data_IF_119504256314
#
_entry.id   IF_119504256314
#
_cell.length_a   1.000
_cell.length_b   1.000
_cell.length_c   1.000
_cell.angle_alpha   90.00
_cell.angle_beta   90.00
_cell.angle_gamma   90.00
#
_symmetry.space_group_name_H-M   'P 1'
#
loop_
_entity.id
_entity.type
_entity.pdbx_description
1 polymer ?
#
# COMPACT_ATOMS: atom_id res chain seq x y z
N UNK A 1 7.75 -9.92 24.03
CA UNK A 1 7.46 -8.34 23.30
C UNK A 1 5.84 -8.17 22.76
N UNK A 2 5.47 -7.04 22.78
CA UNK A 2 4.14 -6.27 22.50
C UNK A 2 3.97 -5.55 21.59
N UNK A 3 3.06 -5.46 20.70
CA UNK A 3 2.81 -4.25 19.44
C UNK A 3 1.78 -3.96 19.80
N UNK A 4 1.69 -2.41 19.70
CA UNK A 4 0.61 -1.60 19.75
C UNK A 4 0.31 -1.21 18.44
N UNK A 5 -0.71 -1.95 17.72
CA UNK A 5 -1.24 -1.40 15.82
C UNK A 5 -2.33 -0.69 16.09
N UNK A 6 -2.72 -0.16 14.82
CA UNK A 6 -3.78 0.72 13.95
C UNK A 6 -3.77 -0.28 12.87
N UNK A 7 -5.54 -0.05 12.70
CA UNK A 7 -5.69 -1.08 11.51
C UNK A 7 -5.05 -0.31 10.09
N UNK A 8 -4.95 -0.30 8.58
CA UNK A 8 -4.08 0.25 8.28
C UNK A 8 -5.14 -0.24 6.52
N UNK A 9 -5.51 1.12 6.02
CA UNK A 9 -5.95 0.72 4.60
C UNK A 9 -4.33 0.57 3.48
N UNK A 10 -3.58 0.10 2.99
CA UNK A 10 -2.93 -0.47 1.97
C UNK A 10 -3.54 0.62 0.87
N UNK A 11 -4.11 0.70 0.42
CA UNK A 11 -4.54 1.54 -1.17
C UNK A 11 -4.46 2.58 -0.86
N UNK A 12 -4.85 3.10 -0.19
CA UNK A 12 -4.83 4.75 0.27
C UNK A 12 -3.78 5.09 1.46
N UNK A 13 -2.72 3.97 1.95
CA UNK A 13 -1.60 4.47 2.59
C UNK A 13 -1.67 4.99 3.72
N UNK A 14 -2.54 4.96 4.64
CA UNK A 14 -3.31 5.84 6.01
C UNK A 14 -3.54 4.09 7.21
N UNK A 15 -3.63 4.93 8.18
CA UNK A 15 -4.14 4.64 9.23
C UNK A 15 -6.17 4.34 9.00
N UNK A 16 -6.41 3.63 9.36
CA UNK A 16 -7.91 3.94 9.57
C UNK A 16 -8.72 3.91 10.54
N UNK A 17 -7.95 3.46 11.93
CA UNK A 17 -8.53 3.44 13.00
C UNK A 17 -8.07 4.37 14.43
N UNK A 18 -8.43 5.05 14.89
CA UNK A 18 -7.94 5.86 16.38
C UNK A 18 -7.40 4.90 17.02
N UNK A 19 -8.16 3.75 17.44
CA UNK A 19 -8.65 3.01 18.33
C UNK A 19 -6.38 2.21 18.41
N UNK A 20 -5.93 2.04 19.57
CA UNK A 20 -4.86 0.99 19.50
C UNK A 20 -5.22 -0.25 20.14
N UNK A 21 -5.06 -1.39 18.89
CA UNK A 21 -4.64 -2.54 19.54
C UNK A 21 -3.27 -3.30 19.97
N UNK A 22 -3.11 -4.59 20.83
CA UNK A 22 -1.85 -4.94 21.28
C UNK A 22 -2.25 -6.27 21.14
N UNK A 23 -1.01 -6.54 20.06
CA UNK A 23 -0.97 -7.78 19.61
C UNK A 23 0.77 -8.49 20.50
N UNK A 24 0.20 -9.86 20.70
CA UNK A 24 2.11 -10.35 21.05
C UNK A 24 2.67 -10.86 19.97
N UNK A 25 3.67 -10.17 20.04
CA UNK A 25 5.23 -10.91 19.02
C UNK A 25 5.41 -12.26 18.86
N UNK A 26 5.31 -12.86 17.88
CA UNK A 26 6.66 -14.30 17.99
C UNK A 26 7.55 -13.83 18.55
N UNK A 27 8.33 -14.94 18.94
CA UNK A 27 9.69 -15.76 19.01
C UNK A 27 10.61 -15.50 17.55
N UNK A 28 11.48 -14.44 17.19
CA UNK A 28 12.69 -14.36 16.42
C UNK A 28 11.47 -13.97 15.35
N UNK A 29 10.70 -12.80 15.62
CA UNK A 29 9.83 -11.96 14.30
C UNK A 29 10.43 -10.15 15.14
N UNK A 30 10.99 -9.82 14.56
CA UNK A 30 11.57 -8.53 14.84
C UNK A 30 10.65 -7.57 14.26
N UNK A 31 9.90 -6.78 15.25
CA UNK A 31 9.03 -5.62 14.64
C UNK A 31 9.02 -4.47 15.40
N UNK A 32 9.27 -3.20 14.22
CA UNK A 32 9.82 -1.63 14.95
C UNK A 32 8.31 -0.97 14.36
N UNK A 33 8.43 0.35 14.65
CA UNK A 33 7.57 1.33 14.43
C UNK A 33 7.67 1.35 13.10
N UNK A 34 6.04 1.70 12.38
CA UNK A 34 5.67 2.08 11.10
C UNK A 34 5.71 0.71 10.53
N UNK A 35 5.99 -0.98 10.45
CA UNK A 35 6.26 -1.83 10.48
C UNK A 35 4.92 -2.29 9.85
N UNK A 36 4.40 -3.10 8.78
CA UNK A 36 3.07 -3.86 8.43
C UNK A 36 3.21 -4.91 8.84
N UNK A 37 2.16 -5.72 9.18
CA UNK A 37 1.68 -6.75 10.06
C UNK A 37 0.49 -7.13 9.60
N UNK A 38 0.58 -8.41 9.74
CA UNK A 38 -0.98 -9.23 9.56
C UNK A 38 -1.19 -9.76 11.04
N UNK A 39 -2.86 -9.42 10.93
CA UNK A 39 -3.22 -10.05 12.58
C UNK A 39 -4.63 -10.61 11.42
N UNK A 40 -4.69 -11.54 12.54
CA UNK A 40 -6.58 -12.10 12.51
C UNK A 40 -7.06 -11.65 13.21
N UNK A 41 -8.40 -11.14 13.08
CA UNK A 41 -9.22 -10.56 14.28
C UNK A 41 -10.58 -11.61 14.20
N UNK A 42 -10.57 -11.90 14.96
CA UNK A 42 -11.87 -12.29 16.13
C UNK A 42 -12.80 -11.88 16.85
N UNK A 43 -14.06 -11.19 16.49
CA UNK A 43 -14.59 -10.77 17.56
C UNK A 43 -16.10 -11.44 17.48
N UNK A 44 -17.17 -10.72 17.73
CA UNK A 44 -18.41 -11.11 17.96
C UNK A 44 -18.87 -10.63 16.95
N UNK A 45 -18.75 -9.32 16.07
CA UNK A 45 -19.24 -9.20 14.48
C UNK A 45 -18.40 -10.00 14.10
N UNK A 46 -19.31 -11.22 13.47
CA UNK A 46 -18.72 -11.84 12.11
C UNK A 46 -17.89 -11.13 10.94
N UNK A 47 -19.09 -9.93 10.67
CA UNK A 47 -18.35 -9.57 9.15
C UNK A 47 -17.17 -8.92 9.49
N UNK A 48 -16.66 -8.88 10.65
CA UNK A 48 -15.71 -7.95 10.51
C UNK A 48 -14.02 -8.83 11.12
N UNK A 49 -14.40 -10.42 11.19
CA UNK A 49 -13.91 -11.17 11.39
C UNK A 49 -12.49 -11.31 9.95
N UNK A 50 -11.77 -12.08 10.61
CA UNK A 50 -10.49 -12.35 9.51
C UNK A 50 -9.17 -11.43 8.85
N UNK A 51 -8.55 -11.73 8.46
CA UNK A 51 -7.24 -11.52 8.30
C UNK A 51 -6.88 -9.80 7.69
N UNK A 52 -6.41 -8.96 8.22
CA UNK A 52 -6.32 -7.85 8.69
C UNK A 52 -4.76 -7.18 8.63
N UNK A 53 -4.54 -5.92 7.62
CA UNK A 53 -3.45 -5.17 7.89
C UNK A 53 -3.13 -4.62 8.55
N UNK A 54 -1.97 -4.53 9.73
CA UNK A 54 -1.96 -3.65 10.92
C UNK A 54 -0.60 -2.45 10.48
N UNK A 55 -0.64 -1.71 11.15
CA UNK A 55 0.85 -0.78 11.15
C UNK A 55 0.82 -0.82 12.50
N UNK A 56 2.21 -0.82 13.05
CA UNK A 56 2.70 -1.06 14.51
C UNK A 56 3.01 0.72 14.61
N UNK A 57 2.13 1.10 15.67
CA UNK A 57 2.77 1.93 16.49
C UNK A 57 3.82 2.07 17.03
N UNK A 58 3.87 1.46 18.09
CA UNK A 58 5.44 0.82 18.64
C UNK A 58 4.90 -0.36 19.44
N UNK A 59 6.29 -0.78 20.03
CA UNK A 59 6.73 -1.64 20.63
C UNK A 59 6.79 -1.23 22.19
N UNK A 60 6.53 -2.60 23.07
CA UNK A 60 6.81 -2.81 24.49
C UNK A 60 6.50 -3.60 24.85
N UNK A 61 7.77 -3.98 25.86
CA UNK A 61 7.78 -5.22 26.83
C UNK A 61 6.53 -5.50 27.68
N UNK A 62 6.16 -6.97 27.96
CA UNK A 62 4.91 -7.59 28.51
C UNK A 62 5.38 -7.17 30.12
N UNK A 63 6.27 -6.62 30.73
CA UNK A 63 6.05 -5.78 31.70
C UNK A 63 5.64 -4.68 32.12
N UNK A 64 5.23 -3.55 31.04
CA UNK A 64 4.37 -2.13 30.44
C UNK A 64 3.29 -2.45 30.67
N UNK A 65 2.82 -3.92 30.49
CA UNK A 65 1.11 -3.99 29.46
C UNK A 65 0.37 -3.69 30.68
N UNK A 66 -0.26 -2.70 30.68
CA UNK A 66 -1.79 -2.55 31.09
C UNK A 66 -2.90 -2.45 30.59
N UNK A 67 -3.31 -2.84 29.61
CA UNK A 67 -4.80 -3.51 29.33
C UNK A 67 -5.52 -4.18 29.93
N UNK A 68 -6.91 -4.07 29.56
CA UNK A 68 -7.46 -4.88 30.49
C UNK A 68 -7.75 -6.23 30.10
N UNK A 69 -6.86 -6.88 29.04
CA UNK A 69 -7.32 -8.10 28.67
C UNK A 69 -5.77 -8.71 29.40
N UNK A 70 -6.39 -10.23 30.00
CA UNK A 70 -5.74 -10.81 30.71
C UNK A 70 -3.67 -10.93 29.57
N UNK A 71 -2.70 -10.86 29.49
CA UNK A 71 -1.10 -10.98 28.80
C UNK A 71 -1.96 -12.44 28.04
N UNK A 72 -1.88 -13.36 28.54
CA UNK A 72 -2.02 -14.59 27.74
C UNK A 72 -3.40 -14.64 26.73
N UNK A 73 -4.27 -13.35 27.04
CA UNK A 73 -5.71 -13.51 25.92
C UNK A 73 -5.30 -12.90 24.68
N UNK A 74 -4.06 -12.34 24.85
CA UNK A 74 -3.89 -11.27 23.48
C UNK A 74 -3.24 -12.04 22.28
N UNK A 75 -3.69 -12.21 21.46
CA UNK A 75 -3.91 -12.68 19.80
C UNK A 75 -2.32 -12.54 19.46
N UNK A 76 -1.60 -13.49 18.65
CA UNK A 76 -0.26 -12.88 18.09
C UNK A 76 -0.38 -12.25 16.53
N UNK A 77 0.59 -11.46 16.63
CA UNK A 77 1.02 -11.18 15.02
C UNK A 77 0.78 -12.32 14.14
N UNK A 78 0.39 -12.86 13.30
CA UNK A 78 0.66 -13.56 12.23
C UNK A 78 1.93 -13.86 11.49
N UNK A 79 2.32 -12.35 10.92
CA UNK A 79 3.26 -12.16 9.96
C UNK A 79 3.56 -10.87 9.56
N UNK A 80 5.07 -10.42 9.82
CA UNK A 80 5.09 -8.92 9.17
C UNK A 80 5.53 -9.58 7.66
N UNK A 81 4.82 -8.06 7.31
CA UNK A 81 4.43 -7.99 5.60
C UNK A 81 4.82 -6.81 4.87
N UNK A 82 5.76 -7.35 3.74
CA UNK A 82 6.73 -5.98 2.87
C UNK A 82 6.17 -5.81 1.39
N UNK A 83 5.43 -4.55 1.66
CA UNK A 83 4.56 -4.17 0.57
C UNK A 83 5.59 -3.44 -0.11
N UNK A 84 7.27 -3.57 0.03
CA UNK A 84 7.79 -2.69 -0.97
C UNK A 84 7.45 -3.12 -2.58
N UNK A 85 7.44 -4.40 -3.09
CA UNK A 85 7.21 -4.37 -4.41
C UNK A 85 5.88 -4.25 -4.84
N UNK A 86 5.15 -4.70 -3.95
CA UNK A 86 3.46 -4.45 -4.68
C UNK A 86 3.39 -2.80 -4.67
N UNK A 87 4.09 -1.72 -3.76
CA UNK A 87 4.05 -0.13 -3.80
C UNK A 87 4.67 -0.11 -5.33
N UNK A 88 5.69 -0.78 -5.37
CA UNK A 88 6.55 -0.28 -6.80
C UNK A 88 5.30 -0.74 -8.11
N UNK A 89 4.92 -1.74 -8.23
CA UNK A 89 4.02 -2.02 -8.97
C UNK A 89 2.58 -1.11 -8.98
N UNK A 90 2.14 -0.35 -8.15
CA UNK A 90 1.18 -0.07 -7.91
C UNK A 90 1.79 2.02 -8.61
N UNK A 91 2.59 2.39 -7.93
CA UNK A 91 3.35 3.71 -8.58
C UNK A 91 3.40 3.01 -10.23
N UNK A 92 4.18 2.27 -10.65
CA UNK A 92 3.86 2.07 -12.34
C UNK A 92 2.72 1.76 -13.12
N UNK A 93 1.49 1.28 -12.38
CA UNK A 93 0.30 1.35 -12.63
C UNK A 93 -0.35 2.55 -12.51
N UNK A 94 -0.31 3.53 -11.74
CA UNK A 94 -0.59 4.95 -11.68
C UNK A 94 -0.09 5.71 -12.33
N UNK A 95 1.55 5.39 -13.02
CA UNK A 95 2.19 6.39 -13.19
C UNK A 95 1.74 6.39 -15.19
N UNK A 96 1.63 4.72 -15.47
CA UNK A 96 1.03 4.35 -16.61
C UNK A 96 -0.79 4.82 -17.10
N UNK A 97 -1.23 5.02 -16.05
CA UNK A 97 -2.61 5.95 -16.26
C UNK A 97 -2.57 7.21 -16.56
N UNK A 98 -1.78 7.48 -15.63
CA UNK A 98 -1.27 9.30 -15.94
C UNK A 98 -1.32 9.77 -17.75
N UNK A 99 -0.23 8.90 -17.82
CA UNK A 99 0.16 9.19 -19.41
C UNK A 99 -0.70 8.82 -20.07
N UNK A 100 -1.43 7.79 -20.13
CA UNK A 100 -2.59 7.69 -21.05
C UNK A 100 -3.02 8.53 -21.14
N UNK A 101 -4.05 9.04 -19.90
CA UNK A 101 -4.32 10.10 -20.23
C UNK A 101 -4.22 11.59 -20.77
N UNK A 102 -2.76 11.50 -20.41
CA UNK A 102 -2.09 13.06 -21.14
C UNK A 102 -2.21 12.78 -22.39
N UNK A 103 -2.12 11.77 -23.29
CA UNK A 103 -1.75 11.39 -24.11
C UNK A 103 -2.82 11.44 -25.00
N UNK A 104 -4.22 10.84 -24.49
CA UNK A 104 -5.53 10.93 -24.55
C UNK A 104 -5.86 12.48 -25.02
N UNK A 105 -5.54 13.62 -23.57
CA UNK A 105 -5.76 14.65 -23.84
C UNK A 105 -5.16 15.53 -25.20
N UNK A 106 -3.41 15.12 -25.36
CA UNK A 106 -3.00 15.63 -26.29
C UNK A 106 -3.49 15.32 -27.71
N UNK A 107 -4.22 13.73 -28.21
CA UNK A 107 -4.69 13.55 -28.78
C UNK A 107 -6.09 14.17 -29.36
N UNK A 108 -6.46 14.65 -28.37
CA UNK A 108 -8.10 15.46 -28.74
C UNK A 108 -7.92 16.81 -28.87
N UNK A 109 -6.56 17.48 -28.70
CA UNK A 109 -6.47 18.70 -29.11
C UNK A 109 -5.59 18.72 -30.42
N UNK A 110 -5.38 18.09 -31.26
CA UNK A 110 -4.68 18.30 -32.44
C UNK A 110 -5.92 17.91 -33.78
N UNK A 111 -6.00 18.54 -34.29
CA UNK A 111 -7.33 18.31 -35.68
C UNK A 111 -6.09 17.10 -36.45
N UNK A 112 -6.78 16.54 -36.92
CA UNK A 112 -6.40 15.25 -37.83
C UNK A 112 -5.39 15.15 -38.45
N UNK A 113 -5.01 15.99 -39.60
CA UNK A 113 -4.00 17.24 -40.22
C UNK A 113 -2.70 17.35 -38.81
N UNK A 114 -2.52 18.34 -38.10
CA UNK A 114 -2.31 18.41 -36.93
C UNK A 114 -1.01 17.24 -35.87
N UNK A 115 -2.10 16.42 -36.55
CA UNK A 115 -1.15 14.55 -35.76
C UNK A 115 -1.06 14.09 -36.60
N UNK A 116 -1.28 14.42 -37.86
CA UNK A 116 -0.45 13.61 -38.39
C UNK A 116 0.70 14.28 -39.11
N UNK A 117 0.97 15.31 -38.88
CA UNK A 117 2.24 16.45 -38.97
C UNK A 117 3.20 16.29 -37.70
N UNK A 118 2.21 16.29 -36.41
CA UNK A 118 2.97 15.91 -35.19
C UNK A 118 3.85 14.42 -35.11
N UNK A 119 3.31 13.12 -35.16
CA UNK A 119 3.64 12.29 -35.95
C UNK A 119 5.04 12.40 -36.95
N UNK A 120 4.96 13.20 -37.93
CA UNK A 120 5.29 13.19 -38.93
C UNK A 120 7.16 13.95 -38.61
N UNK A 121 6.78 14.79 -37.62
CA UNK A 121 7.53 15.84 -37.07
C UNK A 121 8.59 14.88 -35.76
N UNK A 122 8.09 13.82 -35.33
CA UNK A 122 8.63 13.49 -34.10
C UNK A 122 8.44 14.31 -32.77
N UNK A 123 7.08 14.74 -32.38
CA UNK A 123 7.01 15.64 -31.35
C UNK A 123 7.72 15.38 -30.09
N UNK A 124 8.88 15.34 -29.24
CA UNK A 124 9.44 14.98 -28.25
C UNK A 124 8.61 15.10 -27.29
N UNK A 125 7.85 15.71 -26.89
CA UNK A 125 7.15 15.64 -25.87
C UNK A 125 6.57 14.46 -25.97
N UNK A 126 5.61 14.17 -26.88
CA UNK A 126 4.56 12.91 -26.88
C UNK A 126 5.46 11.51 -27.57
N UNK A 127 6.45 11.43 -28.30
CA UNK A 127 7.45 10.64 -28.73
C UNK A 127 7.73 9.83 -26.99
N UNK A 128 8.39 11.51 -25.74
CA UNK A 128 8.64 10.40 -24.17
C UNK A 128 7.45 9.78 -23.55
N UNK A 129 6.35 10.24 -24.32
CA UNK A 129 5.16 10.00 -23.42
C UNK A 129 4.98 8.63 -23.55
N UNK A 130 4.95 8.35 -24.84
CA UNK A 130 4.53 7.10 -25.59
C UNK A 130 5.56 6.53 -25.37
N UNK A 131 7.05 6.67 -25.29
CA UNK A 131 8.17 5.36 -24.62
C UNK A 131 8.40 5.03 -23.31
N UNK A 132 7.91 6.15 -22.34
CA UNK A 132 7.45 6.17 -20.88
C UNK A 132 6.72 5.00 -20.69
N UNK A 133 5.58 4.91 -21.45
CA UNK A 133 4.35 4.28 -21.39
C UNK A 133 4.72 2.92 -22.31
N UNK A 134 5.20 2.89 -22.82
CA UNK A 134 5.68 1.32 -23.50
C UNK A 134 6.83 0.60 -22.44
N UNK A 135 7.39 1.29 -22.06
CA UNK A 135 8.58 1.01 -21.04
C UNK A 135 7.78 -0.02 -19.63
N UNK A 136 6.90 1.05 -19.37
CA UNK A 136 5.94 0.80 -17.93
C UNK A 136 5.11 -0.58 -18.55
N UNK A 137 4.53 -0.86 -19.56
CA UNK A 137 3.56 -1.99 -20.38
C UNK A 137 4.77 -3.18 -20.12
N UNK A 138 5.88 -3.29 -20.56
CA UNK A 138 6.87 -4.18 -20.01
C UNK A 138 6.92 -4.21 -18.88
N UNK A 139 6.82 -3.84 -18.24
CA UNK A 139 7.71 -3.89 -16.35
C UNK A 139 6.36 -4.10 -15.51
N UNK A 140 5.16 -4.57 -16.36
CA UNK A 140 3.92 -5.00 -15.46
C UNK A 140 3.36 -6.24 -15.97
#
# INVERSE_FOLDING_TARGET
MLAEVQFYNVSEEKVTSEKKYTYRVPLNMKLKKDDLALVYVDCDREYLNGYKIVKVFNTLSESKYNGTKGLYELQYIQSKVDFGPLKSTFEKINRRKELSKRIDEVYKKASKIQLLEMIAKNNPELQEMVNEYKQLDGEL
#
